data_IF_642153349218
#
_entry.id   IF_642153349218
#
_cell.length_a   1.000
_cell.length_b   1.000
_cell.length_c   1.000
_cell.angle_alpha   90.00
_cell.angle_beta   90.00
_cell.angle_gamma   90.00
#
_symmetry.space_group_name_H-M   'P 1'
#
loop_
_entity.id
_entity.type
_entity.pdbx_description
1 polymer ?
#
# COMPACT_ATOMS: atom_id res chain seq x y z
N UNK A 1 43.31 -15.32 8.49
CA UNK A 1 41.24 -15.44 8.66
C UNK A 1 40.95 -14.60 8.45
N UNK A 2 40.39 -14.58 6.93
CA UNK A 2 39.66 -13.72 6.19
C UNK A 2 37.97 -13.63 6.51
N UNK A 3 37.15 -12.77 6.94
CA UNK A 3 36.19 -13.09 7.51
C UNK A 3 35.71 -12.89 6.03
N UNK A 4 34.53 -13.68 5.64
CA UNK A 4 33.45 -13.69 4.58
C UNK A 4 32.29 -13.74 5.25
N UNK A 5 31.76 -12.14 5.24
CA UNK A 5 30.48 -11.81 5.82
C UNK A 5 29.72 -12.18 4.83
N UNK A 6 29.11 -13.47 4.90
CA UNK A 6 28.12 -13.73 3.80
C UNK A 6 27.17 -12.68 4.06
N UNK A 7 27.02 -11.58 2.77
CA UNK A 7 26.17 -11.39 2.55
C UNK A 7 24.84 -11.91 2.01
N UNK A 8 24.00 -12.47 2.40
CA UNK A 8 22.77 -12.88 2.44
C UNK A 8 21.73 -12.25 1.74
N UNK A 9 22.41 -11.99 0.36
CA UNK A 9 21.28 -11.82 -0.65
C UNK A 9 19.94 -12.62 -0.73
N UNK A 10 18.79 -12.02 0.40
CA UNK A 10 17.37 -12.88 0.31
C UNK A 10 16.93 -12.55 -0.05
N UNK A 11 16.50 -13.37 -1.31
CA UNK A 11 15.82 -13.22 -2.49
C UNK A 11 14.33 -12.39 -2.33
N UNK A 12 14.06 -11.60 -2.82
CA UNK A 12 12.93 -10.97 -2.69
C UNK A 12 11.91 -12.11 -3.07
N UNK A 13 10.76 -12.55 -2.65
CA UNK A 13 9.28 -13.18 -2.64
C UNK A 13 8.56 -12.76 -3.11
N UNK A 14 7.67 -13.31 -4.31
CA UNK A 14 6.40 -13.18 -4.77
C UNK A 14 5.33 -12.80 -3.22
N UNK A 15 5.62 -13.37 -2.74
CA UNK A 15 4.74 -13.42 -1.01
C UNK A 15 5.25 -12.14 -0.33
N UNK A 16 6.57 -11.72 -0.27
CA UNK A 16 7.32 -10.74 0.74
C UNK A 16 6.56 -9.31 -0.44
N UNK A 17 6.91 -9.29 -1.97
CA UNK A 17 6.10 -8.60 -2.44
C UNK A 17 4.61 -8.08 -1.80
N UNK A 18 4.42 -9.71 -1.97
CA UNK A 18 2.35 -8.96 -2.13
C UNK A 18 2.12 -8.64 -0.31
N UNK A 19 3.27 -9.42 0.39
CA UNK A 19 2.74 -8.87 1.89
C UNK A 19 3.49 -7.19 2.44
N UNK A 20 4.38 -6.59 1.42
CA UNK A 20 4.79 -5.61 1.51
C UNK A 20 3.82 -4.51 0.99
N UNK A 21 3.30 -4.99 -0.19
CA UNK A 21 1.95 -4.49 -0.93
C UNK A 21 0.76 -4.11 -0.06
N UNK A 22 1.12 -5.45 0.76
CA UNK A 22 -0.76 -4.89 1.66
C UNK A 22 -0.67 -3.92 2.68
N UNK A 23 0.93 -4.21 3.48
CA UNK A 23 1.17 -2.92 4.39
C UNK A 23 0.81 -1.88 3.89
N UNK A 24 1.36 -1.32 2.78
CA UNK A 24 1.59 -0.31 1.78
C UNK A 24 0.26 0.82 1.50
N UNK A 25 -0.42 -0.72 1.64
CA UNK A 25 -1.87 -0.18 1.41
C UNK A 25 -2.49 0.35 2.70
N UNK A 26 -2.04 -0.71 4.09
CA UNK A 26 -2.89 -0.51 4.89
C UNK A 26 -2.21 1.32 5.60
N UNK A 27 -1.04 1.36 5.10
CA UNK A 27 -0.24 2.82 5.80
C UNK A 27 -0.89 3.74 5.07
N UNK A 28 -1.07 3.41 3.96
CA UNK A 28 -2.04 4.94 2.96
C UNK A 28 -3.12 5.19 3.24
N UNK A 29 -3.94 3.93 3.29
CA UNK A 29 -5.35 4.14 4.12
C UNK A 29 -5.32 5.01 5.45
N UNK A 30 -4.22 4.46 6.73
CA UNK A 30 -4.30 5.35 7.68
C UNK A 30 -4.07 6.91 7.83
N UNK A 31 -3.24 7.09 6.67
CA UNK A 31 -2.50 8.50 6.33
C UNK A 31 -3.65 9.42 5.76
N UNK A 32 -4.67 8.58 4.62
CA UNK A 32 -5.77 9.07 4.44
C UNK A 32 -6.87 9.52 5.77
N UNK A 33 -7.19 8.48 6.09
CA UNK A 33 -8.22 8.53 7.41
C UNK A 33 -7.29 9.67 8.61
N UNK A 34 -6.32 10.08 8.72
CA UNK A 34 -5.50 10.96 9.38
C UNK A 34 -6.11 12.48 9.15
N UNK A 35 -5.69 12.77 7.30
CA UNK A 35 -6.02 13.98 7.13
C UNK A 35 -7.31 14.22 6.92
N UNK A 36 -7.78 13.33 7.00
CA UNK A 36 -9.77 13.44 6.46
C UNK A 36 -10.86 14.18 8.36
N UNK A 37 -9.90 13.00 8.85
CA UNK A 37 -10.33 13.63 10.42
C UNK A 37 -9.46 15.18 10.95
N UNK A 38 -8.45 15.00 10.71
CA UNK A 38 -7.73 16.45 11.13
C UNK A 38 -8.87 17.67 10.20
N UNK A 39 -9.14 17.55 8.79
CA UNK A 39 -10.11 18.57 7.81
C UNK A 39 -11.37 18.42 8.51
N UNK A 40 -12.02 17.42 9.15
CA UNK A 40 -13.04 17.73 9.46
C UNK A 40 -13.65 17.95 10.95
N UNK A 41 -12.42 17.91 11.49
CA UNK A 41 -12.18 18.34 12.79
C UNK A 41 -13.53 17.15 13.75
N UNK A 42 -13.46 16.05 13.00
CA UNK A 42 -14.31 14.55 14.05
C UNK A 42 -13.28 13.23 13.52
N UNK A 43 -13.58 12.65 14.42
CA UNK A 43 -13.40 10.84 13.65
C UNK A 43 -14.17 10.38 12.61
N UNK A 44 -14.05 9.85 11.76
CA UNK A 44 -14.33 8.96 11.04
C UNK A 44 -15.36 7.61 11.78
N UNK A 45 -16.87 7.51 11.11
CA UNK A 45 -17.22 5.98 11.59
C UNK A 45 -16.31 5.14 10.69
N UNK A 46 -16.84 4.15 11.21
CA UNK A 46 -16.52 2.51 10.78
C UNK A 46 -17.25 2.27 9.53
N UNK A 47 -18.19 3.26 9.05
CA UNK A 47 -18.65 2.65 7.75
C UNK A 47 -17.59 4.15 6.60
N UNK A 48 -17.41 4.83 7.31
CA UNK A 48 -16.24 5.88 6.24
C UNK A 48 -14.90 6.06 6.49
N UNK A 49 -14.20 4.77 7.32
CA UNK A 49 -13.35 4.07 7.30
C UNK A 49 -13.40 3.08 6.08
N UNK A 50 -14.46 2.03 6.59
CA UNK A 50 -14.51 1.25 5.26
C UNK A 50 -14.88 1.71 3.36
N UNK A 51 -15.08 3.05 3.53
CA UNK A 51 -15.25 3.54 2.05
C UNK A 51 -14.47 4.15 1.74
N UNK A 52 -13.11 5.01 3.02
CA UNK A 52 -11.98 5.27 2.69
C UNK A 52 -11.29 4.01 2.21
N UNK A 53 -11.04 2.92 2.71
CA UNK A 53 -10.38 1.88 2.56
C UNK A 53 -10.44 1.26 1.03
N UNK A 54 -11.83 0.99 0.58
CA UNK A 54 -12.16 0.67 -0.74
C UNK A 54 -12.23 1.78 -1.92
N UNK A 55 -12.02 2.89 -1.50
CA UNK A 55 -11.74 4.12 -2.47
C UNK A 55 -10.17 4.07 -2.43
N UNK A 56 -9.25 4.11 -1.78
CA UNK A 56 -7.91 4.08 -2.11
C UNK A 56 -7.44 2.92 -2.59
N UNK A 57 -7.79 1.61 -2.38
CA UNK A 57 -7.86 0.31 -3.28
C UNK A 57 -8.15 0.24 -4.23
N UNK A 58 -9.67 0.97 -4.90
CA UNK A 58 -9.77 1.52 -6.07
C UNK A 58 -9.09 1.91 -7.08
N UNK A 59 -8.61 3.33 -6.83
CA UNK A 59 -7.65 3.80 -6.84
C UNK A 59 -6.54 3.24 -7.40
N UNK A 60 -5.57 2.64 -6.43
CA UNK A 60 -4.59 1.72 -7.07
C UNK A 60 -5.24 0.41 -7.62
N UNK A 61 -6.24 0.05 -7.71
CA UNK A 61 -6.34 -0.83 -8.48
C UNK A 61 -6.41 -0.72 -10.02
N UNK A 62 -7.09 0.71 -10.54
CA UNK A 62 -6.92 0.88 -11.75
C UNK A 62 -6.23 1.82 -12.42
N UNK A 63 -5.06 1.65 -11.54
CA UNK A 63 -3.91 2.78 -12.38
C UNK A 63 -3.13 2.06 -12.54
N UNK A 64 -3.15 0.27 -12.54
CA UNK A 64 -3.18 -1.04 -12.54
C UNK A 64 -2.89 -1.48 -14.09
N UNK A 65 -4.51 -1.14 -14.45
CA UNK A 65 -4.76 -1.44 -15.33
C UNK A 65 -4.63 -0.22 -16.29
N UNK A 66 -4.25 0.84 -16.28
CA UNK A 66 -4.37 1.65 -17.37
C UNK A 66 -3.03 1.92 -17.57
N UNK A 67 -1.81 0.83 -17.15
CA UNK A 67 -0.65 0.59 -17.41
C UNK A 67 0.00 -0.13 -18.57
N UNK A 68 -1.35 -0.77 -19.31
CA UNK A 68 -1.43 -1.95 -20.37
C UNK A 68 -1.59 -1.69 -21.61
N UNK A 69 -2.04 -0.78 -21.99
CA UNK A 69 -2.41 -0.05 -23.06
C UNK A 69 -1.12 0.83 -23.71
N UNK A 70 -0.05 0.32 -24.10
CA UNK A 70 0.84 0.85 -24.93
C UNK A 70 1.64 -0.14 -25.30
N UNK A 71 1.56 -1.25 -26.16
CA UNK A 71 2.53 -1.85 -27.15
C UNK A 71 2.06 -2.00 -28.56
N UNK A 72 1.77 -0.68 -29.09
CA UNK A 72 2.07 -0.64 -30.36
C UNK A 72 3.41 -0.39 -31.40
#
# INVERSE_FOLDING_TARGET
MTTDKQMNTHSVTASAIHDAMFSSLEGCVLAVVDSLEFALSRELSSSEHQYVYDTVKGVITRQTDSAEVNHG
#
